data_IF_019136957317
#
_entry.id   IF_019136957317
#
_cell.length_a   1.000
_cell.length_b   1.000
_cell.length_c   1.000
_cell.angle_alpha   90.00
_cell.angle_beta   90.00
_cell.angle_gamma   90.00
#
_symmetry.space_group_name_H-M   'P 1'
#
loop_
_entity.id
_entity.type
_entity.pdbx_description
1 polymer ?
#
# COMPACT_ATOMS: atom_id res chain seq x y z
N UNK A 1 35.55 70.41 23.35
CA UNK A 1 34.72 69.98 23.24
C UNK A 1 34.86 68.65 22.42
N UNK A 2 34.29 67.47 22.75
CA UNK A 2 34.72 66.41 22.26
C UNK A 2 32.94 66.12 22.00
N UNK A 3 32.75 66.19 20.59
CA UNK A 3 31.77 65.05 19.83
C UNK A 3 31.69 64.02 19.74
N UNK A 4 30.34 63.44 20.69
CA UNK A 4 30.29 62.19 20.29
C UNK A 4 29.46 61.62 19.60
N UNK A 5 29.38 61.38 18.49
CA UNK A 5 28.42 60.62 17.64
C UNK A 5 28.08 59.14 17.47
N UNK A 6 26.90 59.10 18.08
CA UNK A 6 26.23 57.91 18.27
C UNK A 6 26.07 57.43 16.83
N UNK A 7 26.39 56.41 16.18
CA UNK A 7 25.64 55.91 15.34
C UNK A 7 24.67 54.36 15.42
N UNK A 8 23.24 54.79 15.18
CA UNK A 8 21.74 53.93 16.19
C UNK A 8 22.36 53.20 14.27
N UNK A 9 22.59 51.38 15.07
CA UNK A 9 21.70 50.36 14.20
C UNK A 9 20.70 50.30 14.32
N UNK A 10 20.19 50.54 12.55
CA UNK A 10 18.58 50.18 12.63
C UNK A 10 18.63 48.39 11.51
N UNK A 11 18.45 47.58 13.05
CA UNK A 11 18.75 46.41 12.54
C UNK A 11 17.18 46.26 12.01
N UNK A 12 16.69 45.92 10.52
CA UNK A 12 15.90 45.95 9.10
C UNK A 12 15.46 44.29 9.92
N UNK A 13 14.82 44.01 10.48
CA UNK A 13 14.00 42.29 10.55
C UNK A 13 13.33 42.34 9.32
N UNK A 14 13.51 41.55 8.34
CA UNK A 14 13.10 40.95 7.01
C UNK A 14 12.11 40.04 7.49
N UNK A 15 10.98 40.16 7.55
CA UNK A 15 10.12 39.11 8.07
C UNK A 15 9.84 38.19 6.38
N UNK A 16 10.61 37.01 6.96
CA UNK A 16 10.51 36.48 5.71
C UNK A 16 9.03 35.55 5.74
N UNK A 17 8.01 36.23 4.60
CA UNK A 17 7.09 35.40 3.93
C UNK A 17 7.11 33.49 4.20
N UNK A 18 6.26 33.04 4.82
CA UNK A 18 6.06 31.28 4.37
C UNK A 18 6.16 30.98 3.06
N UNK A 19 7.27 30.55 2.32
CA UNK A 19 7.12 30.10 0.92
C UNK A 19 5.62 29.64 0.71
N UNK A 20 5.06 29.69 -0.16
CA UNK A 20 3.53 28.99 -0.53
C UNK A 20 3.93 27.16 -0.44
N UNK A 21 3.20 26.72 0.60
CA UNK A 21 2.95 25.48 0.36
C UNK A 21 2.99 24.33 -1.00
N UNK A 22 3.88 23.51 -1.45
CA UNK A 22 3.96 22.80 -2.59
C UNK A 22 2.32 22.25 -2.98
N UNK A 23 1.98 22.31 -4.47
CA UNK A 23 0.91 21.61 -4.42
C UNK A 23 1.05 20.10 -4.21
N UNK A 24 -0.53 19.42 -3.86
CA UNK A 24 -0.53 18.28 -3.79
C UNK A 24 0.06 17.20 -4.38
N UNK A 25 0.74 16.46 -4.60
CA UNK A 25 0.73 14.83 -4.66
C UNK A 25 -0.30 14.15 -5.41
N UNK A 26 -0.29 13.93 -6.81
CA UNK A 26 -1.39 13.35 -7.72
C UNK A 26 -1.56 11.57 -7.14
N UNK A 27 -2.55 10.85 -6.89
CA UNK A 27 -2.37 10.11 -6.42
C UNK A 27 -3.73 9.30 -7.27
N UNK A 28 -3.84 8.24 -7.58
CA UNK A 28 -4.46 7.14 -8.29
C UNK A 28 -5.21 5.85 -7.78
N UNK A 29 -5.94 5.68 -7.33
CA UNK A 29 -6.82 4.73 -6.81
C UNK A 29 -7.43 3.91 -8.08
N UNK A 30 -7.09 2.67 -8.32
CA UNK A 30 -7.70 1.83 -9.51
C UNK A 30 -8.39 0.31 -8.80
N UNK A 31 -9.78 0.53 -8.97
CA UNK A 31 -10.18 -0.58 -8.54
C UNK A 31 -11.55 -1.35 -9.36
N UNK A 32 -12.35 -2.22 -9.65
CA UNK A 32 -13.17 -2.65 -9.47
C UNK A 32 -13.82 -4.19 -9.76
N UNK A 33 -13.07 -5.27 -9.25
CA UNK A 33 -12.72 -6.91 -9.62
C UNK A 33 -12.11 -7.20 -8.21
N UNK A 34 -12.59 -7.31 -7.32
CA UNK A 34 -11.76 -7.86 -6.05
C UNK A 34 -12.87 -8.92 -5.30
N UNK A 35 -12.07 -10.23 -4.75
CA UNK A 35 -12.71 -11.15 -3.88
C UNK A 35 -13.47 -10.76 -2.53
N UNK A 36 -12.79 -9.86 -2.03
CA UNK A 36 -13.22 -9.14 -1.00
C UNK A 36 -14.38 -8.49 -1.04
N UNK A 37 -15.63 -8.33 -0.36
CA UNK A 37 -17.04 -7.82 -0.85
C UNK A 37 -16.58 -6.00 -0.43
N UNK A 38 -15.95 -5.87 0.43
CA UNK A 38 -15.67 -4.48 1.14
C UNK A 38 -15.04 -4.08 0.18
N UNK A 39 -14.45 -4.30 -0.89
CA UNK A 39 -13.88 -3.36 -1.76
C UNK A 39 -14.26 -1.50 -2.34
N UNK A 40 -15.57 -1.45 -2.75
CA UNK A 40 -16.06 0.12 -2.97
C UNK A 40 -16.03 0.48 -1.24
N UNK A 41 -15.95 0.33 -0.40
CA UNK A 41 -15.39 0.86 0.94
C UNK A 41 -13.95 0.87 1.22
N UNK A 42 -13.30 0.27 1.15
CA UNK A 42 -11.87 0.68 1.26
C UNK A 42 -11.74 1.53 0.21
N UNK A 43 -11.84 1.30 -0.89
CA UNK A 43 -11.57 2.56 -2.15
C UNK A 43 -11.41 3.83 -1.36
N UNK A 44 -12.62 4.15 -1.05
CA UNK A 44 -12.76 5.29 0.35
C UNK A 44 -12.24 5.41 0.82
N UNK A 45 -12.09 4.33 1.87
CA UNK A 45 -11.26 4.10 3.18
C UNK A 45 -9.94 4.99 2.45
N UNK A 46 -9.01 4.17 1.87
CA UNK A 46 -7.96 4.93 1.19
C UNK A 46 -8.05 6.10 0.68
N UNK A 47 -8.81 6.91 -0.36
CA UNK A 47 -8.93 8.05 -0.23
C UNK A 47 -8.57 8.83 0.55
N UNK A 48 -9.86 9.04 1.49
CA UNK A 48 -10.20 9.92 2.83
C UNK A 48 -8.66 9.69 3.79
N UNK A 49 -8.47 8.47 3.40
CA UNK A 49 -6.75 8.10 4.65
C UNK A 49 -5.80 9.31 3.58
N UNK A 50 -5.42 9.22 2.41
CA UNK A 50 -4.77 9.84 2.18
C UNK A 50 -5.01 11.57 2.07
N UNK A 51 -5.88 11.68 1.83
CA UNK A 51 -6.40 13.25 1.31
C UNK A 51 -6.70 13.96 2.74
N UNK A 52 -6.33 13.42 4.09
CA UNK A 52 -6.73 13.68 5.32
C UNK A 52 -5.27 14.42 5.53
N UNK A 53 -4.29 14.40 5.12
CA UNK A 53 -2.75 14.14 5.50
C UNK A 53 -2.25 15.70 4.39
N UNK A 54 -3.08 16.12 3.56
CA UNK A 54 -3.07 17.11 2.91
C UNK A 54 -1.99 16.88 1.88
N UNK A 55 -1.33 16.25 1.92
CA UNK A 55 -0.48 15.94 0.83
C UNK A 55 -1.01 15.38 -0.46
N UNK A 56 -1.98 14.91 -0.30
CA UNK A 56 -2.31 14.45 -2.05
C UNK A 56 -3.93 15.21 -2.61
N UNK A 57 -4.00 14.75 -3.79
CA UNK A 57 -5.43 14.70 -4.14
C UNK A 57 -5.90 13.75 -5.10
N UNK A 58 -7.00 12.61 -4.31
CA UNK A 58 -6.80 11.34 -4.83
C UNK A 58 -7.88 11.26 -6.20
N UNK A 59 -7.57 10.77 -7.19
CA UNK A 59 -8.88 10.42 -8.20
C UNK A 59 -9.13 8.69 -7.71
N UNK A 60 -9.88 8.47 -8.21
CA UNK A 60 -10.25 6.79 -8.59
C UNK A 60 -10.80 6.85 -9.83
N UNK A 61 -10.47 5.36 -10.01
CA UNK A 61 -11.07 4.92 -11.54
C UNK A 61 -10.78 3.34 -11.64
N UNK A 62 -12.46 3.37 -12.02
CA UNK A 62 -13.04 1.70 -11.62
C UNK A 62 -13.25 1.60 -12.71
N UNK A 63 -12.97 0.05 -13.02
CA UNK A 63 -13.37 -0.55 -14.33
C UNK A 63 -15.00 -0.81 -14.22
N UNK A 64 -15.30 -0.45 -15.80
CA UNK A 64 -16.55 -1.02 -15.94
C UNK A 64 -17.46 -1.47 -15.50
N UNK A 65 -16.54 -3.30 -15.81
CA UNK A 65 -17.37 -4.47 -15.11
C UNK A 65 -16.42 -4.69 -14.09
N UNK A 66 -17.78 -4.42 -12.91
CA UNK A 66 -17.24 -4.30 -11.36
C UNK A 66 -17.83 -6.03 -10.80
N UNK A 67 -17.12 -6.54 -10.31
CA UNK A 67 -17.60 -7.79 -9.57
C UNK A 67 -17.24 -7.76 -8.06
N UNK A 68 -18.04 -8.08 -7.34
CA UNK A 68 -18.36 -8.62 -5.95
C UNK A 68 -18.59 -7.55 -5.00
N UNK A 69 -19.16 -6.48 -5.39
CA UNK A 69 -19.11 -4.86 -4.65
C UNK A 69 -20.37 -4.89 -4.36
N UNK A 70 -21.36 -5.71 -4.45
CA UNK A 70 -22.66 -5.74 -4.24
C UNK A 70 -23.23 -4.41 -3.85
N UNK A 71 -24.17 -4.57 -2.74
CA UNK A 71 -24.46 -3.18 -2.52
C UNK A 71 -23.79 -2.00 -1.80
N UNK A 72 -22.58 -2.20 -1.33
CA UNK A 72 -21.82 -1.05 -1.46
C UNK A 72 -21.39 -0.27 -2.44
N UNK A 73 -21.39 -0.83 -4.17
CA UNK A 73 -21.29 0.15 -4.86
C UNK A 73 -22.37 0.85 -4.97
N UNK A 74 -23.76 0.89 -4.32
CA UNK A 74 -24.70 1.59 -4.34
C UNK A 74 -24.65 2.99 -2.92
N UNK A 75 -23.96 2.36 -1.96
CA UNK A 75 -23.09 3.14 -0.71
C UNK A 75 -22.33 4.05 -0.86
N UNK A 76 -21.15 3.68 -2.11
CA UNK A 76 -20.36 4.30 -2.31
C UNK A 76 -20.13 4.24 -3.71
N UNK A 77 -21.01 5.26 -4.13
CA UNK A 77 -20.83 5.25 -5.55
C UNK A 77 -19.59 6.09 -5.74
N UNK A 78 -19.09 6.29 -7.29
CA UNK A 78 -18.51 7.07 -7.97
C UNK A 78 -19.40 8.34 -9.37
N UNK A 79 -20.13 9.23 -8.86
CA UNK A 79 -21.02 9.51 -9.92
C UNK A 79 -20.54 9.64 -11.26
N UNK A 80 -19.75 10.09 -11.69
CA UNK A 80 -19.07 10.43 -12.99
C UNK A 80 -18.26 9.35 -13.60
N UNK A 81 -18.65 8.07 -13.39
CA UNK A 81 -18.54 6.48 -13.42
C UNK A 81 -19.40 5.58 -13.65
N UNK A 82 -19.96 5.01 -15.13
CA UNK A 82 -20.57 4.25 -15.26
C UNK A 82 -20.10 3.02 -14.94
N UNK A 83 -20.80 2.04 -13.93
CA UNK A 83 -20.18 0.09 -14.08
C UNK A 83 -21.78 -0.28 -14.17
N UNK A 84 -21.29 -1.47 -14.49
CA UNK A 84 -21.77 -2.76 -14.35
C UNK A 84 -21.70 -3.96 -13.57
N UNK A 85 -21.78 -4.02 -12.73
CA UNK A 85 -21.45 -5.32 -11.87
C UNK A 85 -22.14 -6.58 -12.40
N UNK A 86 -21.33 -7.30 -12.80
CA UNK A 86 -21.21 -8.69 -13.03
C UNK A 86 -21.05 -10.30 -12.45
N UNK A 87 -21.47 -11.72 -12.41
CA UNK A 87 -21.56 -12.13 -11.78
C UNK A 87 -20.10 -13.07 -11.98
N UNK A 88 -19.07 -12.64 -12.51
CA UNK A 88 -18.00 -13.02 -12.67
C UNK A 88 -16.99 -12.12 -13.32
N UNK A 89 -15.65 -11.96 -12.80
CA UNK A 89 -14.81 -10.86 -13.37
C UNK A 89 -14.68 -11.21 -15.32
N UNK A 90 -14.90 -9.92 -15.62
CA UNK A 90 -14.24 -9.66 -17.16
C UNK A 90 -13.49 -8.46 -17.68
N UNK A 91 -12.64 -8.90 -18.18
CA UNK A 91 -11.88 -7.82 -18.62
C UNK A 91 -12.53 -6.38 -19.77
N UNK A 92 -12.45 -5.30 -19.04
CA UNK A 92 -12.83 -3.93 -19.67
C UNK A 92 -12.23 -3.69 -20.76
N UNK A 93 -12.73 -3.66 -21.92
CA UNK A 93 -11.72 -3.33 -22.96
C UNK A 93 -11.79 -1.53 -22.92
N UNK A 94 -12.39 -1.29 -22.78
CA UNK A 94 -12.20 0.14 -22.11
C UNK A 94 -11.30 0.87 -20.94
N UNK A 95 -11.17 0.08 -20.12
CA UNK A 95 -9.73 0.82 -19.16
C UNK A 95 -8.11 0.75 -19.51
N UNK A 96 -8.35 2.29 -19.63
CA UNK A 96 -7.47 2.42 -20.15
C UNK A 96 -7.14 4.21 -19.25
N UNK A 97 -6.73 4.42 -17.82
CA UNK A 97 -5.76 5.00 -17.19
C UNK A 97 -4.78 6.08 -17.51
N UNK A 98 -5.19 7.53 -17.58
CA UNK A 98 -3.53 7.88 -17.90
C UNK A 98 -2.65 7.90 -16.55
N UNK A 99 -1.83 6.97 -16.53
CA UNK A 99 -0.91 6.88 -15.52
C UNK A 99 -0.24 7.70 -15.54
N UNK A 100 0.23 8.59 -16.59
CA UNK A 100 1.34 10.00 -16.53
C UNK A 100 0.70 11.29 -15.70
N UNK A 101 -0.61 11.30 -15.08
CA UNK A 101 -0.73 12.28 -14.70
C UNK A 101 -0.76 12.47 -13.31
N UNK A 102 -0.23 10.71 -12.64
CA UNK A 102 0.29 10.74 -11.34
C UNK A 102 1.25 10.09 -10.68
N UNK A 103 1.57 10.62 -9.59
CA UNK A 103 2.19 11.17 -9.02
C UNK A 103 2.83 9.13 -8.20
N UNK A 104 1.87 8.27 -7.75
CA UNK A 104 1.25 7.33 -7.47
C UNK A 104 0.15 6.83 -7.54
N UNK A 105 0.00 5.18 -8.05
CA UNK A 105 -1.11 4.25 -8.16
C UNK A 105 -1.49 3.54 -6.99
N UNK A 106 -2.07 3.24 -6.53
CA UNK A 106 -2.87 2.33 -5.55
C UNK A 106 -3.77 1.41 -5.90
N UNK A 107 -3.70 0.25 -5.92
CA UNK A 107 -4.03 -0.90 -6.49
C UNK A 107 -4.70 -1.67 -5.11
N UNK A 108 -6.38 -1.79 -5.50
CA UNK A 108 -7.42 -2.21 -5.05
C UNK A 108 -7.85 -3.50 -5.76
N UNK A 109 -7.29 -4.06 -6.62
CA UNK A 109 -7.78 -5.27 -7.43
C UNK A 109 -7.77 -6.59 -6.42
N UNK A 110 -8.24 -7.70 -6.73
CA UNK A 110 -8.20 -8.79 -5.99
C UNK A 110 -7.67 -10.36 -6.70
N UNK A 111 -7.69 -11.27 -5.88
CA UNK A 111 -7.81 -12.38 -6.27
C UNK A 111 -9.07 -12.60 -7.98
N UNK A 112 -8.59 -13.25 -9.07
CA UNK A 112 -9.35 -13.67 -9.83
C UNK A 112 -10.19 -12.70 -10.64
N UNK A 113 -9.15 -10.98 -10.35
CA UNK A 113 -9.40 -10.02 -11.66
C UNK A 113 -9.09 -10.29 -13.06
N UNK A 114 -10.27 -9.91 -13.55
CA UNK A 114 -9.89 -10.48 -14.90
C UNK A 114 -8.42 -9.13 -15.41
N UNK A 115 -7.65 -10.14 -16.50
CA UNK A 115 -6.93 -9.40 -17.36
C UNK A 115 -7.24 -8.04 -18.15
N UNK A 116 -6.63 -6.51 -17.39
CA UNK A 116 -6.23 -5.85 -18.35
C UNK A 116 -6.17 -5.44 -19.53
N UNK A 117 -6.98 -4.79 -20.56
CA UNK A 117 -6.05 -4.73 -22.06
C UNK A 117 -4.54 -4.75 -22.12
N UNK A 118 -3.88 -5.36 -23.04
CA UNK A 118 -2.37 -5.06 -23.06
C UNK A 118 -2.18 -3.93 -23.23
N UNK A 119 -2.48 -2.80 -23.94
CA UNK A 119 -1.90 -1.69 -24.03
C UNK A 119 -2.17 -0.86 -22.74
N UNK A 120 -3.39 -1.24 -21.89
CA UNK A 120 -3.00 -0.77 -20.61
C UNK A 120 -1.89 -1.56 -19.52
N UNK A 121 -1.80 -2.64 -19.49
CA UNK A 121 -0.63 -3.10 -18.76
C UNK A 121 0.90 -2.38 -19.33
N UNK A 122 1.15 -2.61 -20.80
CA UNK A 122 2.52 -1.64 -21.01
C UNK A 122 2.30 0.05 -20.43
N UNK A 123 1.48 0.02 -20.90
CA UNK A 123 1.64 2.23 -20.01
C UNK A 123 1.41 2.14 -18.45
N UNK A 124 1.12 1.14 -17.88
CA UNK A 124 0.95 0.75 -16.52
C UNK A 124 3.02 0.51 -16.06
N UNK A 125 2.80 -0.33 -16.75
CA UNK A 125 4.77 -1.02 -17.13
C UNK A 125 5.55 0.02 -17.01
N UNK A 126 5.15 0.77 -18.05
CA UNK A 126 6.04 2.55 -18.51
C UNK A 126 5.81 3.22 -17.57
N UNK A 127 5.17 3.50 -16.86
CA UNK A 127 4.69 4.11 -15.72
C UNK A 127 5.49 4.15 -14.48
N UNK A 128 5.66 2.87 -14.15
CA UNK A 128 5.99 2.57 -13.20
C UNK A 128 7.70 2.11 -13.34
N UNK A 129 8.25 1.90 -14.47
CA UNK A 129 9.70 2.08 -14.87
C UNK A 129 9.94 3.21 -15.15
N UNK A 130 9.37 4.12 -15.36
CA UNK A 130 9.94 5.46 -15.67
C UNK A 130 9.91 6.08 -14.31
N UNK A 131 9.41 5.63 -12.90
CA UNK A 131 9.58 6.09 -12.22
C UNK A 131 8.41 6.66 -10.98
N UNK A 132 7.57 6.27 -11.85
CA UNK A 132 5.49 6.74 -11.22
C UNK A 132 5.94 5.87 -9.83
N UNK A 133 5.02 5.93 -8.74
CA UNK A 133 5.05 4.76 -7.56
C UNK A 133 4.00 4.17 -7.74
N UNK A 134 3.84 2.75 -6.95
CA UNK A 134 2.91 2.11 -6.55
C UNK A 134 2.89 1.78 -5.19
N UNK A 135 1.37 1.33 -4.83
CA UNK A 135 1.12 0.77 -4.18
C UNK A 135 0.20 -0.43 -4.08
N UNK A 136 0.43 -1.30 -3.07
CA UNK A 136 -0.22 -2.76 -3.51
C UNK A 136 -0.32 -3.31 -1.77
N UNK A 137 -2.13 -2.87 -2.21
CA UNK A 137 -2.98 -3.62 -0.36
C UNK A 137 -3.57 -4.89 -0.76
N UNK A 138 -3.33 -5.35 0.63
CA UNK A 138 -3.40 -6.81 0.55
C UNK A 138 -3.79 -7.53 -0.94
N UNK A 139 -5.07 -8.03 -0.88
CA UNK A 139 -5.46 -8.83 -2.16
C UNK A 139 -5.29 -8.30 -3.91
N UNK A 140 -4.59 -7.36 -3.93
CA UNK A 140 -4.01 -6.46 -5.00
C UNK A 140 -2.52 -7.53 -5.17
N UNK A 141 -2.13 -8.28 -4.52
CA UNK A 141 -0.76 -9.13 -4.37
C UNK A 141 -1.52 -10.45 -4.94
N UNK A 142 -2.85 -10.59 -4.72
CA UNK A 142 -3.76 -12.08 -5.67
C UNK A 142 -3.82 -11.54 -6.96
N UNK A 143 -3.80 -10.35 -7.18
CA UNK A 143 -4.07 -9.83 -8.64
C UNK A 143 -3.30 -10.57 -9.90
N UNK A 144 -3.62 -11.14 -10.88
CA UNK A 144 -2.82 -10.95 -12.13
C UNK A 144 -1.44 -12.07 -12.20
N UNK A 145 -1.64 -13.13 -11.83
CA UNK A 145 -0.93 -14.27 -11.50
C UNK A 145 0.35 -14.95 -12.53
N UNK A 146 -0.63 -14.61 -13.71
CA UNK A 146 0.07 -14.67 -14.86
C UNK A 146 0.94 -13.43 -15.87
N UNK A 147 0.56 -12.34 -15.29
CA UNK A 147 1.43 -10.87 -15.70
C UNK A 147 2.83 -10.71 -14.77
N UNK A 148 3.74 -11.50 -15.73
CA UNK A 148 4.86 -11.45 -15.12
C UNK A 148 5.85 -10.27 -14.36
N UNK A 149 5.42 -9.16 -15.28
CA UNK A 149 5.54 -7.19 -14.98
C UNK A 149 4.93 -6.96 -13.57
N UNK A 150 3.75 -7.66 -13.34
CA UNK A 150 3.00 -7.18 -12.23
C UNK A 150 3.96 -8.04 -10.83
N UNK A 151 4.19 -9.19 -11.06
CA UNK A 151 4.79 -10.06 -9.95
C UNK A 151 6.38 -9.47 -10.13
N UNK A 152 6.59 -9.03 -11.03
CA UNK A 152 8.17 -8.23 -10.53
C UNK A 152 7.72 -6.67 -9.91
N UNK A 153 6.90 -6.42 -10.34
CA UNK A 153 6.67 -4.86 -9.32
C UNK A 153 6.42 -5.33 -7.94
N UNK A 154 5.25 -5.94 -7.63
CA UNK A 154 4.97 -6.90 -6.59
C UNK A 154 5.83 -7.42 -5.46
N UNK A 155 6.55 -8.26 -6.01
CA UNK A 155 7.68 -8.93 -5.44
C UNK A 155 7.06 -10.37 -4.95
N UNK A 156 6.04 -10.08 -3.91
CA UNK A 156 5.30 -11.73 -3.64
C UNK A 156 4.08 -11.52 -3.41
N UNK A 157 3.34 -12.12 -4.11
CA UNK A 157 1.80 -12.76 -4.16
C UNK A 157 1.33 -14.30 -3.31
N UNK A 158 0.40 -13.87 -3.73
CA UNK A 158 -0.59 -15.27 -3.17
C UNK A 158 -1.37 -16.08 -3.94
N UNK A 159 -1.93 -16.95 -4.32
CA UNK A 159 -3.28 -17.53 -4.81
C UNK A 159 -3.02 -17.58 -6.28
N UNK A 160 -3.92 -17.24 -7.26
CA UNK A 160 -3.99 -17.09 -8.44
C UNK A 160 -2.64 -17.65 -9.68
N UNK A 161 -3.06 -19.21 -9.19
CA UNK A 161 -2.08 -20.43 -9.78
C UNK A 161 -0.79 -19.86 -9.66
N UNK A 162 0.05 -19.38 -8.53
CA UNK A 162 1.41 -18.97 -8.29
C UNK A 162 1.85 -20.34 -7.03
N UNK A 163 2.89 -20.86 -7.44
CA UNK A 163 3.30 -21.82 -7.40
C UNK A 163 5.10 -22.27 -7.36
N UNK A 164 5.94 -22.46 -7.30
CA UNK A 164 6.80 -23.07 -7.34
C UNK A 164 7.92 -22.34 -8.21
N UNK A 165 7.45 -22.00 -9.63
CA UNK A 165 7.87 -21.52 -11.08
C UNK A 165 7.42 -19.88 -10.70
N UNK A 166 6.62 -19.46 -9.69
CA UNK A 166 6.99 -18.36 -9.57
C UNK A 166 7.87 -17.45 -8.76
N UNK A 167 8.66 -18.11 -8.35
CA UNK A 167 10.17 -17.70 -7.13
C UNK A 167 9.58 -18.25 -5.91
N UNK A 168 10.42 -18.16 -4.92
CA UNK A 168 10.36 -18.27 -3.49
C UNK A 168 9.74 -18.02 -2.72
N UNK A 169 9.32 -19.03 -1.54
CA UNK A 169 8.54 -18.40 -0.51
C UNK A 169 9.96 -17.39 0.35
N UNK A 170 9.53 -16.34 0.47
CA UNK A 170 10.48 -15.32 0.96
C UNK A 170 9.93 -14.91 2.88
N UNK A 171 10.78 -15.16 3.32
CA UNK A 171 10.63 -14.82 5.51
C UNK A 171 11.45 -14.74 6.32
N UNK A 172 11.32 -13.86 7.26
CA UNK A 172 12.45 -14.18 8.24
C UNK A 172 12.75 -15.30 9.02
N UNK A 173 13.76 -15.89 9.28
CA UNK A 173 13.89 -16.88 10.54
C UNK A 173 14.52 -15.96 11.52
N UNK A 174 14.05 -16.97 12.53
CA UNK A 174 14.25 -16.68 14.59
C UNK A 174 15.26 -15.12 14.59
N UNK A 175 16.32 -15.81 13.78
CA UNK A 175 18.02 -14.62 13.81
C UNK A 175 17.48 -13.68 12.88
N UNK A 176 16.41 -13.50 12.30
CA UNK A 176 16.02 -12.02 11.75
C UNK A 176 16.77 -11.98 9.98
N UNK A 177 17.04 -13.11 9.85
CA UNK A 177 17.66 -13.70 8.30
C UNK A 177 16.48 -13.92 7.04
N UNK A 178 16.55 -13.10 6.07
CA UNK A 178 15.95 -13.46 4.97
C UNK A 178 15.85 -14.78 4.27
N UNK A 179 15.05 -15.47 4.60
CA UNK A 179 14.97 -16.85 3.55
C UNK A 179 14.63 -16.60 2.57
N UNK A 180 15.07 -17.34 1.56
CA UNK A 180 14.30 -17.51 0.08
C UNK A 180 14.21 -19.11 0.21
N UNK A 181 13.50 -19.66 0.47
CA UNK A 181 12.48 -20.96 -0.21
C UNK A 181 11.89 -21.75 -1.12
N UNK A 182 13.11 -22.02 -1.80
CA UNK A 182 12.61 -22.76 -3.32
C UNK A 182 11.75 -23.65 -3.24
N UNK A 183 11.03 -25.00 -2.20
CA UNK A 183 10.60 -25.85 -2.26
C UNK A 183 9.32 -25.72 -2.70
N UNK A 184 8.94 -26.84 -3.55
CA UNK A 184 7.29 -26.90 -4.22
C UNK A 184 6.18 -26.38 -3.24
N UNK A 185 5.25 -25.95 -3.70
CA UNK A 185 3.95 -25.31 -3.25
C UNK A 185 3.23 -24.16 -4.34
N UNK A 186 1.95 -24.50 -3.58
CA UNK A 186 1.29 -23.26 -3.94
C UNK A 186 1.75 -21.64 -3.39
N UNK A 187 1.92 -20.81 -3.68
CA UNK A 187 1.52 -19.66 -2.64
C UNK A 187 0.36 -18.65 -2.30
N UNK A 188 0.54 -18.26 -1.30
CA UNK A 188 -0.33 -17.55 -0.40
C UNK A 188 -1.48 -18.92 0.52
N UNK A 189 -1.67 -18.33 1.66
CA UNK A 189 -2.53 -18.99 2.76
C UNK A 189 -2.45 -17.33 4.16
N UNK A 190 -3.36 -17.82 4.82
CA UNK A 190 -3.63 -17.34 6.12
C UNK A 190 -4.35 -18.14 7.10
N UNK A 191 -3.90 -17.94 8.48
CA UNK A 191 -4.75 -18.38 9.32
C UNK A 191 -5.75 -18.02 9.74
N UNK A 192 -6.65 -18.32 10.93
CA UNK A 192 -7.80 -17.87 11.35
C UNK A 192 -7.62 -16.22 11.93
N UNK A 193 -8.38 -14.91 11.45
CA UNK A 193 -7.93 -13.40 11.67
C UNK A 193 -8.35 -13.16 12.99
N UNK A 194 -7.03 -12.55 13.20
CA UNK A 194 -6.49 -12.53 15.36
C UNK A 194 -5.81 -10.78 14.29
N UNK A 195 -5.83 -10.44 16.35
CA UNK A 195 -4.89 -9.19 16.27
C UNK A 195 -3.24 -10.17 16.57
N UNK A 196 -2.71 -9.03 15.64
CA UNK A 196 -0.97 -9.49 15.62
C UNK A 196 0.16 -8.56 15.94
N UNK A 197 1.30 -9.06 16.48
CA UNK A 197 2.47 -7.83 16.30
C UNK A 197 3.19 -7.63 15.17
N UNK A 198 3.78 -6.76 14.71
CA UNK A 198 3.64 -5.81 13.57
C UNK A 198 5.44 -5.61 14.36
N UNK A 199 6.29 -6.50 13.88
CA UNK A 199 7.76 -6.09 13.94
C UNK A 199 8.63 -5.29 13.02
N UNK A 200 9.20 -4.16 13.29
CA UNK A 200 9.96 -3.32 12.59
C UNK A 200 11.26 -4.06 12.26
N UNK A 201 11.62 -3.99 11.28
CA UNK A 201 12.87 -4.89 10.78
C UNK A 201 14.25 -4.34 9.89
N UNK A 202 13.23 -2.88 9.42
CA UNK A 202 14.31 -1.57 8.92
C UNK A 202 14.25 -0.20 9.29
N UNK A 203 14.38 0.39 10.62
CA UNK A 203 14.21 1.28 11.15
C UNK A 203 14.69 2.77 10.99
N UNK A 204 15.54 2.36 9.65
CA UNK A 204 16.43 4.07 9.41
C UNK A 204 15.55 3.97 8.00
N UNK A 205 14.67 3.29 7.49
CA UNK A 205 13.68 3.55 5.92
C UNK A 205 12.64 4.52 6.41
N UNK A 206 13.07 5.28 5.25
CA UNK A 206 11.42 6.41 5.67
C UNK A 206 10.26 6.06 6.43
N UNK A 207 9.96 5.29 5.52
CA UNK A 207 8.52 4.90 5.47
C UNK A 207 8.24 4.13 7.44
N UNK A 208 9.64 3.65 7.80
CA UNK A 208 9.41 3.18 9.22
C UNK A 208 10.06 3.91 9.99
N UNK A 209 10.65 4.56 9.67
CA UNK A 209 11.50 5.82 10.42
C UNK A 209 10.76 6.41 11.82
N UNK A 210 11.32 6.29 12.87
CA UNK A 210 10.46 6.45 14.07
C UNK A 210 9.26 5.70 14.69
N UNK A 211 9.28 5.09 14.39
CA UNK A 211 8.07 3.89 14.33
C UNK A 211 8.58 3.07 15.43
N UNK A 212 7.55 2.68 16.53
CA UNK A 212 8.02 1.66 17.46
C UNK A 212 8.78 0.25 17.19
N UNK A 213 10.13 -0.16 18.02
CA UNK A 213 10.12 -1.65 17.15
C UNK A 213 9.49 -2.43 17.22
N UNK A 214 7.98 -2.53 17.09
CA UNK A 214 6.91 -3.49 17.04
C UNK A 214 5.57 -2.33 17.68
N UNK A 215 4.42 -2.93 17.29
CA UNK A 215 3.18 -2.56 17.43
C UNK A 215 2.12 -3.32 17.20
N UNK A 216 0.97 -3.20 17.87
CA UNK A 216 -0.72 -4.54 17.55
C UNK A 216 -1.08 -3.41 16.73
N UNK A 217 -1.35 -4.30 15.15
CA UNK A 217 -1.96 -4.50 14.52
C UNK A 217 -3.57 -5.17 15.04
N UNK A 218 -4.54 -4.62 14.13
CA UNK A 218 -5.99 -5.08 14.89
C UNK A 218 -6.23 -6.62 14.07
N UNK A 219 -7.79 -7.19 14.21
CA UNK A 219 -7.72 -8.12 13.92
C UNK A 219 -7.58 -7.87 12.33
N UNK A 220 -7.37 -8.60 11.56
CA UNK A 220 -7.13 -8.68 10.30
C UNK A 220 -6.42 -10.35 9.64
N UNK A 221 -6.53 -10.66 8.37
CA UNK A 221 -6.02 -11.62 7.80
C UNK A 221 -4.18 -11.48 7.70
N UNK A 222 -3.60 -12.64 8.73
CA UNK A 222 -2.25 -12.17 8.38
C UNK A 222 -1.76 -13.01 7.29
N UNK A 223 -1.40 -12.90 6.17
CA UNK A 223 -0.94 -13.56 4.83
C UNK A 223 0.41 -14.07 5.07
N UNK A 224 0.22 -15.48 4.29
CA UNK A 224 1.38 -16.38 4.94
C UNK A 224 1.86 -17.03 2.91
N UNK A 225 3.02 -17.54 3.40
CA UNK A 225 3.57 -18.18 2.60
C UNK A 225 3.69 -17.87 0.71
N UNK A 226 3.68 -16.39 0.77
CA UNK A 226 3.57 -15.52 -0.21
C UNK A 226 4.70 -15.83 -0.78
N UNK A 227 4.87 -16.25 -1.87
CA UNK A 227 6.03 -16.31 -3.22
C UNK A 227 6.18 -15.41 -4.51
N UNK A 228 7.19 -14.97 -5.01
CA UNK A 228 7.42 -14.48 -6.15
C UNK A 228 8.74 -13.83 -6.39
N UNK A 229 9.17 -13.16 -7.77
CA UNK A 229 10.20 -13.21 -7.82
C UNK A 229 11.02 -12.41 -6.23
N UNK A 230 10.95 -11.67 -5.67
CA UNK A 230 11.18 -10.70 -4.81
C UNK A 230 12.33 -10.05 -4.70
N UNK A 231 12.38 -9.62 -6.01
CA UNK A 231 13.66 -9.02 -6.72
C UNK A 231 13.72 -7.22 -5.92
N UNK A 232 14.99 -6.66 -6.08
CA UNK A 232 14.75 -5.52 -5.70
C UNK A 232 13.84 -4.96 -4.29
N UNK A 233 13.89 -6.05 -3.42
CA UNK A 233 12.46 -5.93 -2.22
C UNK A 233 13.68 -6.14 -0.70
N UNK A 234 13.31 -5.37 -0.01
CA UNK A 234 13.54 -4.92 1.38
C UNK A 234 12.10 -5.20 2.00
N UNK A 235 12.25 -6.06 3.15
CA UNK A 235 11.35 -6.44 4.23
C UNK A 235 11.59 -5.23 5.27
N UNK A 236 10.29 -4.30 5.40
CA UNK A 236 10.80 -3.50 6.28
C UNK A 236 9.86 -3.98 7.18
N UNK A 237 9.30 -4.41 7.86
CA UNK A 237 8.17 -5.15 8.56
C UNK A 237 7.36 -6.73 8.61
N UNK A 238 7.72 -7.42 10.08
CA UNK A 238 7.09 -8.79 9.80
C UNK A 238 6.31 -9.03 10.72
N UNK A 239 5.43 -10.00 11.03
CA UNK A 239 4.15 -10.36 11.54
C UNK A 239 4.55 -12.20 12.22
N UNK A 240 4.09 -12.83 13.03
CA UNK A 240 4.75 -13.79 12.96
C UNK A 240 3.79 -15.00 12.92
N UNK A 241 3.25 -15.45 11.42
CA UNK A 241 2.27 -16.37 11.85
C UNK A 241 2.12 -17.60 12.24
N UNK A 242 1.77 -17.71 13.35
CA UNK A 242 0.98 -18.38 14.57
C UNK A 242 1.00 -19.59 13.94
N UNK A 243 1.54 -21.22 14.27
CA UNK A 243 0.72 -22.35 14.20
C UNK A 243 -0.33 -22.30 14.52
N UNK A 244 -0.88 -21.52 16.45
CA UNK A 244 -2.13 -22.05 16.71
C UNK A 244 -2.90 -20.89 16.41
N UNK A 245 -2.84 -20.50 15.04
CA UNK A 245 -3.78 -19.41 14.53
C UNK A 245 -4.31 -20.14 12.85
N UNK A 246 -2.96 -21.25 12.84
CA UNK A 246 -3.38 -21.93 11.38
C UNK A 246 -2.20 -21.40 10.54
N UNK A 247 -1.54 -20.59 11.22
CA UNK A 247 -0.38 -19.81 10.24
C UNK A 247 1.01 -21.17 10.23
N UNK A 248 2.34 -20.18 9.55
CA UNK A 248 3.19 -20.94 9.05
C UNK A 248 4.09 -21.40 10.15
N UNK A 249 4.02 -20.44 10.91
CA UNK A 249 5.35 -20.65 12.21
C UNK A 249 6.54 -19.70 12.04
N UNK A 250 6.36 -18.71 10.82
CA UNK A 250 7.39 -17.74 10.18
C UNK A 250 7.18 -16.49 10.35
N UNK A 251 7.87 -15.42 10.65
CA UNK A 251 8.56 -14.31 10.03
C UNK A 251 7.77 -13.95 8.76
N UNK A 252 6.68 -13.66 8.46
CA UNK A 252 5.97 -13.63 7.21
C UNK A 252 5.99 -11.81 7.00
N UNK A 253 6.31 -11.69 5.84
CA UNK A 253 6.72 -9.76 5.53
C UNK A 253 5.02 -9.39 5.49
N UNK A 254 4.78 -7.90 6.32
CA UNK A 254 3.70 -7.19 6.46
C UNK A 254 3.97 -5.96 5.98
N UNK A 255 4.97 -5.25 5.68
CA UNK A 255 5.63 -3.91 5.14
C UNK A 255 6.91 -4.38 4.02
N UNK A 256 6.50 -3.90 2.83
CA UNK A 256 7.88 -4.13 2.16
C UNK A 256 8.17 -3.06 1.00
N UNK A 257 9.41 -2.46 1.06
CA UNK A 257 9.67 -1.25 -0.21
C UNK A 257 10.49 -2.18 -1.39
N UNK A 258 9.66 -2.11 -2.55
CA UNK A 258 10.92 -2.11 -4.19
C UNK A 258 11.55 -1.12 -4.93
N UNK A 259 11.78 -1.93 -5.91
CA UNK A 259 12.17 -0.87 -7.11
C UNK A 259 11.83 -1.87 -8.08
N UNK A 260 11.24 -1.12 -9.46
CA UNK A 260 11.04 -1.72 -10.45
C UNK A 260 11.41 -0.84 -11.51
N UNK A 261 12.80 -0.96 -12.19
CA UNK A 261 12.88 0.68 -12.86
C UNK A 261 13.59 1.46 -11.90
N UNK A 262 13.05 3.23 -12.39
CA UNK A 262 12.89 4.12 -11.60
C UNK A 262 12.03 4.00 -10.78
N UNK A 263 10.77 3.42 -10.87
CA UNK A 263 9.53 3.10 -10.07
C UNK A 263 10.07 2.86 -8.40
N UNK A 264 9.37 3.45 -7.55
CA UNK A 264 9.06 2.89 -6.05
C UNK A 264 8.18 1.67 -5.93
N UNK A 265 7.57 0.48 -5.10
CA UNK A 265 6.17 0.17 -5.05
C UNK A 265 6.95 -0.06 -3.11
N UNK A 266 5.18 0.21 -2.84
CA UNK A 266 5.03 -0.22 -1.40
C UNK A 266 4.25 -0.87 -1.26
N UNK A 267 4.14 -2.53 -0.88
CA UNK A 267 3.52 -3.67 -0.48
C UNK A 267 3.18 -4.00 0.74
N UNK A 268 1.92 -3.85 1.50
CA UNK A 268 1.66 -4.35 2.84
C UNK A 268 0.42 -5.24 2.29
N UNK A 269 0.49 -6.79 2.77
CA UNK A 269 -0.65 -7.95 2.91
C UNK A 269 -1.88 -7.62 3.52
N UNK A 270 -1.77 -6.42 4.56
CA UNK A 270 -2.48 -5.82 5.90
C UNK A 270 -3.71 -5.29 4.91
N UNK A 271 -4.89 -5.69 5.41
CA UNK A 271 -6.01 -4.22 5.58
C UNK A 271 -7.07 -5.28 4.43
N UNK A 272 -7.30 -6.72 4.96
CA UNK A 272 -8.60 -7.18 4.50
C UNK A 272 -9.79 -7.18 4.48
N UNK A 273 -9.86 -6.18 5.59
CA UNK A 273 -11.43 -5.30 5.29
C UNK A 273 -11.65 -4.17 6.16
N UNK A 274 -12.59 -3.28 6.08
CA UNK A 274 -13.18 -2.08 7.09
C UNK A 274 -12.15 -1.89 8.62
N UNK A 275 -12.33 -2.61 9.36
CA UNK A 275 -12.18 -3.02 10.53
C UNK A 275 -10.58 -3.01 10.77
N UNK A 276 -10.10 -3.43 9.58
CA UNK A 276 -8.66 -4.14 9.89
C UNK A 276 -8.11 -2.84 8.64
N UNK A 277 -8.36 -1.81 8.31
CA UNK A 277 -8.05 -0.69 7.45
C UNK A 277 -8.42 0.54 8.70
N UNK A 278 -9.23 0.54 9.71
CA UNK A 278 -8.97 1.30 10.65
C UNK A 278 -8.23 1.31 11.29
N UNK A 279 -7.33 0.74 11.72
CA UNK A 279 -5.95 0.42 12.43
C UNK A 279 -4.99 1.24 12.45
N UNK A 280 -4.97 2.22 13.21
CA UNK A 280 -4.14 3.16 13.10
C UNK A 280 -2.65 2.82 12.45
N UNK A 281 -2.23 1.99 12.87
CA UNK A 281 -0.89 1.35 12.02
C UNK A 281 -0.98 0.71 10.92
N UNK A 282 -2.15 1.03 10.22
CA UNK A 282 -2.31 0.43 8.83
C UNK A 282 -2.35 1.82 8.32
N UNK A 283 -3.49 2.62 8.94
CA UNK A 283 -3.37 4.03 8.36
C UNK A 283 -2.21 4.86 7.80
N UNK A 284 -1.30 4.55 8.97
CA UNK A 284 -0.11 5.73 8.91
C UNK A 284 1.09 4.69 7.97
N UNK A 285 0.74 3.27 7.91
CA UNK A 285 1.74 2.89 6.70
C UNK A 285 1.21 2.75 5.07
N UNK A 286 0.26 3.06 5.43
CA UNK A 286 -0.60 3.68 3.63
C UNK A 286 -0.14 4.94 3.45
N UNK A 287 -0.36 6.05 4.03
CA UNK A 287 -0.19 6.99 4.26
C UNK A 287 1.68 7.44 3.89
N UNK A 288 2.22 6.83 4.63
CA UNK A 288 3.74 7.18 4.69
C UNK A 288 4.53 6.24 3.66
N UNK A 289 3.57 4.62 2.88
CA UNK A 289 3.68 4.33 1.88
C UNK A 289 3.73 4.75 0.92
N UNK A 290 2.51 5.23 0.69
CA UNK A 290 2.34 6.36 -0.86
C UNK A 290 2.88 7.26 -0.76
N UNK A 291 3.28 8.38 0.00
CA UNK A 291 4.55 9.69 -0.03
C UNK A 291 5.38 8.68 -0.41
N UNK A 292 6.31 7.96 0.36
CA UNK A 292 7.31 7.52 -0.42
C UNK A 292 7.48 6.94 -1.66
N UNK A 293 6.83 6.12 -2.26
CA UNK A 293 6.62 5.73 -3.18
C UNK A 293 6.46 6.75 -4.55
N UNK A 294 5.75 8.15 -4.34
CA UNK A 294 5.82 9.22 -4.85
C UNK A 294 6.86 9.81 -5.05
N UNK A 295 7.76 10.03 -4.16
CA UNK A 295 8.81 10.61 -3.25
C UNK A 295 9.93 10.07 -3.38
N UNK A 296 10.22 8.67 -2.84
CA UNK A 296 11.15 8.39 -2.15
C UNK A 296 11.54 8.81 -0.91
N UNK A 297 10.81 10.03 -0.08
CA UNK A 297 11.41 10.17 0.99
C UNK A 297 9.86 10.20 1.79
N UNK A 298 9.89 10.65 3.21
CA UNK A 298 8.64 10.39 4.40
C UNK A 298 8.63 11.87 5.03
N UNK A 299 7.23 12.83 5.07
CA UNK A 299 7.82 14.17 5.66
C UNK A 299 6.45 13.81 6.83
N UNK A 300 5.47 12.54 6.84
CA UNK A 300 4.59 12.83 7.68
C UNK A 300 5.20 12.33 9.41
N UNK A 301 4.69 12.98 10.42
CA UNK A 301 5.33 12.28 11.87
C UNK A 301 4.27 11.64 12.28
N UNK A 302 4.56 10.70 13.10
CA UNK A 302 3.56 9.26 13.96
C UNK A 302 2.59 10.47 14.82
N UNK A 303 1.42 9.95 14.52
CA UNK A 303 0.11 10.64 15.38
C UNK A 303 0.56 9.74 16.89
N UNK A 304 -0.16 10.75 17.65
CA UNK A 304 0.09 10.43 18.89
C UNK A 304 -0.72 9.31 19.91
N UNK A 305 -1.40 8.98 19.05
CA UNK A 305 -2.39 7.47 19.06
C UNK A 305 -1.79 5.99 17.93
N UNK A 306 -0.37 6.47 17.32
CA UNK A 306 -0.57 5.84 16.60
C UNK A 306 0.08 4.05 17.74
N UNK A 307 -0.31 2.99 17.63
CA UNK A 307 -1.07 1.73 17.98
C UNK A 307 0.75 1.23 19.30
N UNK A 308 0.72 0.92 19.99
CA UNK A 308 1.79 0.31 21.11
C UNK A 308 1.76 -1.33 20.71
N UNK A 309 2.70 -2.00 21.69
CA UNK A 309 3.26 -3.32 21.50
C UNK A 309 1.94 -4.19 22.14
N UNK A 310 1.36 -3.57 23.19
CA UNK A 310 0.14 -4.17 23.89
C UNK A 310 -1.30 -3.58 23.67
N UNK A 311 -1.40 -2.39 22.81
CA UNK A 311 -3.02 -2.07 22.71
C UNK A 311 -2.65 -1.57 21.18
N UNK A 312 -3.84 -2.25 20.18
CA UNK A 312 -3.66 -1.79 19.04
C UNK A 312 -4.95 -0.79 18.83
N UNK A 313 -4.89 0.70 18.11
CA UNK A 313 -6.12 1.47 17.64
C UNK A 313 -6.51 1.87 16.90
N UNK A 314 -8.14 1.90 16.75
CA UNK A 314 -8.66 2.49 15.28
C UNK A 314 -9.41 3.65 15.66
N UNK A 315 -9.02 4.32 14.21
CA UNK A 315 -10.11 5.28 14.06
C UNK A 315 -11.38 4.85 12.73
N UNK A 316 -12.61 5.23 13.34
CA UNK A 316 -13.64 4.48 12.77
C UNK A 316 -13.59 5.49 11.82
N UNK A 317 -14.10 4.63 10.46
CA UNK A 317 -14.30 5.39 8.97
C UNK A 317 -15.84 6.04 9.22
N UNK A 318 -15.95 7.66 8.69
CA UNK A 318 -17.55 7.80 8.80
C UNK A 318 -17.33 8.28 7.50
N UNK A 319 -18.59 7.91 6.99
CA UNK A 319 -18.85 8.47 5.30
C UNK A 319 -19.07 10.26 5.53
#
# INVERSE_FOLDING_TARGET
MKLSCSLAFVLAMLLQLPAPAAPPMRALIIDGQNNHIMWPKTTMMMKTYLEETGLFEVDIERTKFTWNGGKLLEEYPLPDQQTTELPKPQSDPDFQPDFSRYDVVISNFGHSAAPWPDETQDAFVSYVRGGGGLVVVHAADNSFGDWTDYNLMIGLGGWGGRNEKSGPYVYLNDEGETIRDTSPGNGGSHGSQHEFEVVVRQPDHPITHGMPSSWLHTKDELYDKLRGPAENMTILATAFASPNRGGTGRHEPMMMALTYGNGRVFHTPMGHADYSMECVGYIVSLQRGAEWAATGDVTQELPPDFPTTSASKSRKFAN
#
